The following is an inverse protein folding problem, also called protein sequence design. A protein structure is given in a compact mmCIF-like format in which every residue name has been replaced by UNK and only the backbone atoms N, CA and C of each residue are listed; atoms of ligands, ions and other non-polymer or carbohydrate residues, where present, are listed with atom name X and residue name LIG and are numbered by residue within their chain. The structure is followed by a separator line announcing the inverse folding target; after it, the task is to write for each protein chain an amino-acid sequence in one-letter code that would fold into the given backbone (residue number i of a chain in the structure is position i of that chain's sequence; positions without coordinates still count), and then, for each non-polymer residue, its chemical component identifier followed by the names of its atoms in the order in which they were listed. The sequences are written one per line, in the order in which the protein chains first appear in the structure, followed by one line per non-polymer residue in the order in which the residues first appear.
data_IF_906949999579
#
_entry.id   IF_906949999579
#
_cell.length_a   1.000
_cell.length_b   1.000
_cell.length_c   1.000
_cell.angle_alpha   90.00
_cell.angle_beta   90.00
_cell.angle_gamma   90.00
#
_symmetry.space_group_name_H-M   'P 1'
#
loop_
_entity.id
_entity.type
_entity.pdbx_description
1 polymer ?
#
# COMPACT_ATOMS: atom_id res chain seq x y z
N UNK A 1 -15.10 16.47 -15.71
CA UNK A 1 -14.68 16.42 -14.78
C UNK A 1 -12.66 16.26 -14.76
N UNK A 2 -12.32 16.92 -13.97
CA UNK A 2 -10.91 17.05 -13.90
C UNK A 2 -10.05 15.89 -13.59
N UNK A 3 -8.40 15.54 -13.81
CA UNK A 3 -8.29 14.49 -13.58
C UNK A 3 -6.48 14.41 -13.85
N UNK A 4 -5.50 13.97 -13.11
CA UNK A 4 -4.62 14.40 -13.01
C UNK A 4 -3.68 13.51 -13.40
N UNK A 5 -2.77 13.79 -14.53
CA UNK A 5 -2.51 12.80 -15.40
C UNK A 5 -0.68 13.31 -15.34
N UNK A 6 0.52 12.63 -15.61
CA UNK A 6 1.73 13.05 -15.95
C UNK A 6 2.19 12.70 -17.37
N UNK A 7 3.14 13.63 -18.20
CA UNK A 7 3.35 13.56 -19.31
C UNK A 7 4.68 14.55 -19.24
N UNK A 8 5.90 13.90 -20.30
CA UNK A 8 7.32 14.12 -20.33
C UNK A 8 7.77 14.78 -18.65
N UNK A 9 7.47 14.40 -18.01
CA UNK A 9 8.22 14.34 -16.26
C UNK A 9 7.27 15.46 -15.80
N UNK A 10 6.26 16.26 -16.55
CA UNK A 10 5.22 17.33 -15.51
C UNK A 10 3.92 16.30 -15.19
N UNK A 11 3.43 17.02 -14.11
CA UNK A 11 1.82 17.27 -13.84
C UNK A 11 1.55 17.73 -14.72
N UNK A 12 0.01 17.11 -14.88
CA UNK A 12 -1.05 17.97 -15.96
C UNK A 12 -2.41 17.83 -15.18
N UNK A 13 -3.24 18.85 -15.30
CA UNK A 13 -4.63 18.76 -14.96
C UNK A 13 -5.07 18.62 -15.96
N UNK A 14 -5.88 18.04 -16.42
CA UNK A 14 -6.93 17.42 -17.45
C UNK A 14 -8.43 17.17 -17.45
N UNK A 15 -9.55 18.24 -18.49
CA UNK A 15 -9.95 17.65 -18.77
C UNK A 15 -10.90 16.42 -19.22
N UNK A 16 -11.75 15.76 -18.82
CA UNK A 16 -12.51 14.28 -19.43
C UNK A 16 -14.14 15.16 -19.20
N UNK A 17 -14.73 14.03 -19.71
CA UNK A 17 -16.48 14.05 -19.62
C UNK A 17 -16.41 12.75 -18.63
N UNK A 18 -17.60 13.03 -18.27
CA UNK A 18 -18.11 12.00 -16.91
C UNK A 18 -17.78 10.52 -17.69
N UNK A 19 -17.41 9.41 -16.99
CA UNK A 19 -17.49 8.49 -17.65
C UNK A 19 -19.06 7.52 -17.33
N UNK A 20 -19.99 7.02 -18.47
CA UNK A 20 -21.03 6.73 -18.34
C UNK A 20 -21.46 5.18 -17.69
N UNK A 21 -22.34 5.17 -16.56
CA UNK A 21 -21.98 3.57 -15.99
C UNK A 21 -22.69 2.11 -16.88
N UNK A 22 -21.82 1.69 -16.19
CA UNK A 22 -21.43 -0.09 -17.14
C UNK A 22 -22.04 -0.96 -15.95
N UNK A 23 -22.58 -2.07 -16.99
CA UNK A 23 -22.86 -3.20 -15.77
C UNK A 23 -21.76 -4.19 -14.93
N UNK A 24 -21.80 -4.00 -13.66
CA UNK A 24 -20.96 -4.74 -12.69
C UNK A 24 -20.49 -3.25 -12.52
N UNK A 25 -20.41 -2.81 -12.63
CA UNK A 25 -19.30 -1.13 -12.46
C UNK A 25 -19.62 0.12 -11.49
N UNK A 26 -19.15 1.08 -10.74
CA UNK A 26 -19.89 2.00 -9.55
C UNK A 26 -19.10 2.98 -10.12
N UNK A 27 -20.23 4.12 -10.63
CA UNK A 27 -19.62 5.65 -10.55
C UNK A 27 -19.21 6.25 -9.40
N UNK A 28 -17.95 6.46 -9.02
CA UNK A 28 -17.91 7.22 -7.64
C UNK A 28 -17.49 8.72 -7.95
N UNK A 29 -18.28 9.74 -7.28
CA UNK A 29 -17.79 11.00 -6.91
C UNK A 29 -16.47 10.98 -6.05
N UNK A 30 -15.54 11.15 -5.95
CA UNK A 30 -14.41 11.44 -5.09
C UNK A 30 -14.60 11.88 -4.36
N UNK A 31 -14.37 11.78 -3.58
CA UNK A 31 -13.88 12.52 -1.96
C UNK A 31 -12.65 12.81 -1.59
N UNK A 32 -12.06 11.99 -1.79
CA UNK A 32 -10.13 12.08 -1.14
C UNK A 32 -9.48 11.22 -2.18
N UNK A 33 -8.12 11.31 -2.65
CA UNK A 33 -7.09 10.24 -2.80
C UNK A 33 -6.16 10.22 -2.68
N UNK A 34 -5.09 9.52 -2.13
CA UNK A 34 -4.07 8.94 -1.60
C UNK A 34 -3.36 8.93 -2.70
N UNK A 35 -1.78 10.15 -2.30
CA UNK A 35 -0.88 9.81 -3.15
C UNK A 35 0.13 8.76 -2.49
N UNK A 36 1.08 7.60 -3.85
CA UNK A 36 1.72 6.70 -3.02
C UNK A 36 3.37 7.03 -4.18
N UNK A 37 3.67 7.67 -2.78
CA UNK A 37 4.97 8.66 -3.39
C UNK A 37 6.19 7.92 -4.49
N UNK A 38 6.17 6.70 -3.72
CA UNK A 38 7.26 5.57 -4.51
C UNK A 38 6.93 5.40 -6.10
N UNK A 39 5.12 4.95 -6.00
CA UNK A 39 4.87 4.71 -7.56
C UNK A 39 4.70 6.09 -8.57
N UNK A 40 4.40 7.05 -7.81
CA UNK A 40 3.94 7.84 -8.77
C UNK A 40 4.81 8.81 -9.02
N UNK A 41 6.10 9.15 -7.91
CA UNK A 41 7.36 9.96 -8.14
C UNK A 41 8.03 9.05 -9.68
N UNK A 42 7.66 7.65 -9.63
CA UNK A 42 8.32 7.13 -10.80
C UNK A 42 7.76 7.01 -11.88
N UNK A 43 6.02 6.68 -11.55
CA UNK A 43 5.56 7.09 -13.17
C UNK A 43 5.76 8.19 -13.50
N UNK A 44 5.76 9.63 -12.73
CA UNK A 44 5.90 10.90 -13.08
C UNK A 44 7.82 11.09 -14.13
N UNK A 45 8.65 11.04 -13.57
CA UNK A 45 9.65 10.48 -14.15
C UNK A 45 9.76 10.31 -15.36
N UNK A 46 9.30 9.07 -15.54
CA UNK A 46 9.05 8.09 -16.98
C UNK A 46 7.79 8.37 -17.87
N UNK A 47 7.40 9.40 -17.26
CA UNK A 47 6.39 9.66 -18.11
C UNK A 47 7.11 10.11 -19.42
N UNK A 48 5.87 9.95 -21.26
CA UNK A 48 6.57 10.47 -22.57
C UNK A 48 5.89 11.54 -22.91
N UNK A 49 5.64 10.94 -23.76
CA UNK A 49 4.49 12.43 -24.53
C UNK A 49 2.77 12.08 -24.36
N UNK A 50 2.61 10.92 -23.94
CA UNK A 50 1.17 10.32 -23.83
C UNK A 50 0.67 10.53 -22.30
N UNK A 51 -0.76 11.04 -21.79
CA UNK A 51 -1.09 11.26 -21.21
C UNK A 51 -0.95 9.96 -20.02
N UNK A 52 -0.25 9.94 -19.20
CA UNK A 52 -0.17 8.86 -18.27
C UNK A 52 -1.22 9.29 -16.86
N UNK A 53 -2.27 8.55 -16.26
CA UNK A 53 -3.39 9.26 -15.28
C UNK A 53 -2.61 8.33 -14.21
N UNK A 54 -2.32 9.36 -13.21
CA UNK A 54 -1.82 9.26 -11.53
C UNK A 54 -2.97 8.33 -10.81
N UNK A 55 -2.21 8.13 -9.28
CA UNK A 55 -3.33 7.99 -8.65
C UNK A 55 -3.75 6.43 -8.85
N UNK A 56 -4.34 5.72 -7.51
CA UNK A 56 -5.06 3.99 -7.78
C UNK A 56 -5.46 3.96 -6.57
N UNK A 57 -5.73 4.54 -5.30
CA UNK A 57 -6.40 4.52 -4.20
C UNK A 57 -6.93 5.98 -3.85
N UNK A 58 -8.19 5.74 -3.48
CA UNK A 58 -9.37 6.78 -3.33
C UNK A 58 -11.06 6.56 -2.82
N UNK A 59 -11.39 7.19 -2.43
CA UNK A 59 -12.79 7.09 -1.84
C UNK A 59 -14.14 8.21 -1.95
N UNK A 60 -14.75 8.20 -2.03
CA UNK A 60 -16.10 9.19 -2.42
C UNK A 60 -17.30 8.19 -1.79
N UNK A 61 -18.20 8.66 -2.76
CA UNK A 61 -19.72 8.52 -2.54
C UNK A 61 -20.31 7.92 -4.20
N UNK A 62 -20.77 6.40 -4.08
CA UNK A 62 -21.22 5.91 -5.05
C UNK A 62 -22.64 6.69 -5.47
N UNK A 63 -22.56 7.04 -6.98
CA UNK A 63 -23.45 8.44 -6.78
C UNK A 63 -24.71 7.24 -8.39
N UNK A 64 -24.02 6.42 -8.76
CA UNK A 64 -24.77 5.25 -9.12
C UNK A 64 -23.99 4.19 -9.19
N UNK A 65 -25.46 3.34 -9.92
CA UNK A 65 -24.47 1.91 -9.82
C UNK A 65 -25.10 1.10 -11.12
N UNK A 66 -24.51 0.10 -11.66
CA UNK A 66 -24.68 -0.69 -12.72
C UNK A 66 -25.00 -1.64 -12.43
N UNK A 67 -26.20 -2.05 -13.47
CA UNK A 67 -26.51 -4.09 -13.25
C UNK A 67 -25.50 -4.83 -12.52
N UNK A 68 -26.56 -5.51 -11.84
CA UNK A 68 -25.24 -6.95 -11.10
C UNK A 68 -24.47 -6.37 -9.84
N UNK A 69 -24.51 -4.86 -9.72
CA UNK A 69 -23.81 -4.79 -8.28
C UNK A 69 -24.93 -5.04 -7.40
N UNK A 70 -24.74 -5.52 -6.42
CA UNK A 70 -25.80 -5.40 -5.48
C UNK A 70 -25.57 -5.61 -3.84
N UNK A 71 -24.08 -4.81 -3.31
CA UNK A 71 -23.86 -4.91 -2.26
C UNK A 71 -23.57 -3.58 -1.89
N UNK A 72 -23.70 -2.54 -2.84
CA UNK A 72 -23.56 -1.29 -3.09
C UNK A 72 -24.55 -0.46 -3.49
N UNK A 73 -25.06 0.61 -3.05
CA UNK A 73 -26.31 1.27 -3.36
C UNK A 73 -25.52 2.63 -3.93
N UNK A 74 -26.50 3.70 -4.57
CA UNK A 74 -26.23 5.04 -4.62
C UNK A 74 -26.13 5.52 -2.96
N UNK A 75 -25.94 6.58 -2.67
CA UNK A 75 -25.14 7.21 -1.70
C UNK A 75 -24.37 6.64 -0.82
N UNK A 76 -23.98 5.34 -0.70
CA UNK A 76 -22.98 4.96 0.22
C UNK A 76 -21.81 5.37 -0.03
N UNK A 77 -20.89 5.40 1.10
CA UNK A 77 -19.49 5.31 0.93
C UNK A 77 -18.57 4.50 0.96
N UNK A 78 -17.63 4.42 -0.06
CA UNK A 78 -17.01 3.77 -0.55
C UNK A 78 -15.55 4.07 -0.86
N UNK A 79 -14.81 3.19 -1.06
CA UNK A 79 -13.09 2.94 -0.83
C UNK A 79 -12.85 2.42 -2.39
N UNK A 80 -11.64 2.66 -2.83
CA UNK A 80 -11.89 2.25 -3.97
C UNK A 80 -10.22 1.83 -4.33
N UNK A 81 -10.34 1.02 -4.90
CA UNK A 81 -8.75 0.93 -5.17
C UNK A 81 -8.58 0.19 -6.85
N UNK A 82 -6.98 0.34 -7.67
CA UNK A 82 -6.81 0.38 -9.12
C UNK A 82 -6.64 0.84 -9.90
N UNK A 83 -5.42 0.92 -10.88
CA UNK A 83 -5.46 1.77 -12.12
C UNK A 83 -5.44 0.40 -13.21
N UNK A 84 -6.31 1.05 -14.20
CA UNK A 84 -6.66 2.01 -14.51
C UNK A 84 -7.85 2.96 -14.24
N UNK A 85 -8.57 2.16 -13.10
CA UNK A 85 -10.41 2.70 -12.31
C UNK A 85 -10.02 3.38 -11.48
N UNK A 86 -9.20 3.62 -11.30
CA UNK A 86 -8.94 4.33 -9.90
C UNK A 86 -7.56 5.12 -10.54
N UNK A 87 -8.06 6.54 -10.48
CA UNK A 87 -7.14 7.83 -10.83
C UNK A 87 -7.32 9.03 -9.99
N UNK A 88 -6.45 9.91 -9.54
CA UNK A 88 -6.42 11.57 -9.44
C UNK A 88 -7.55 12.00 -10.14
N UNK A 89 -8.67 11.84 -9.99
CA UNK A 89 -10.14 12.37 -10.44
C UNK A 89 -11.15 12.49 -9.83
N UNK A 90 -12.26 13.24 -10.52
CA UNK A 90 -13.53 13.93 -9.97
C UNK A 90 -14.42 13.14 -9.26
N UNK A 91 -14.42 11.82 -10.79
CA UNK A 91 -15.04 11.25 -10.75
C UNK A 91 -14.24 9.67 -11.20
N UNK A 92 -14.41 8.46 -10.58
CA UNK A 92 -13.87 7.04 -11.23
C UNK A 92 -15.31 6.10 -11.51
N UNK A 93 -14.92 5.41 -12.34
CA UNK A 93 -15.89 3.93 -12.47
C UNK A 93 -14.87 2.84 -12.50
N UNK A 94 -16.04 2.28 -11.66
CA UNK A 94 -14.83 1.45 -10.58
C UNK A 94 -15.55 0.19 -10.67
N UNK A 95 -15.07 -1.40 -11.34
CA UNK A 95 -15.44 -2.19 -10.95
C UNK A 95 -16.07 -2.81 -9.68
N UNK A 96 -17.12 -3.58 -9.63
CA UNK A 96 -17.92 -3.70 -8.38
C UNK A 96 -16.57 -4.75 -7.16
N UNK A 97 -15.74 -5.25 -7.86
CA UNK A 97 -14.32 -6.41 -7.30
C UNK A 97 -13.65 -5.44 -6.47
N UNK A 98 -13.40 -4.13 -7.25
CA UNK A 98 -12.33 -3.33 -6.57
C UNK A 98 -12.80 -1.67 -5.82
N UNK A 99 -14.28 -2.11 -5.46
CA UNK A 99 -15.29 -1.04 -4.67
C UNK A 99 -15.56 -1.58 -3.46
N UNK A 100 -15.21 -1.52 -1.77
CA UNK A 100 -16.05 -1.78 -1.15
C UNK A 100 -16.52 -0.93 -0.13
N UNK A 101 -17.43 -0.94 1.02
CA UNK A 101 -18.07 0.09 1.58
C UNK A 101 -17.42 0.25 2.72
N UNK A 102 -17.33 1.72 3.28
CA UNK A 102 -16.74 2.61 4.25
C UNK A 102 -17.52 2.62 5.70
N UNK A 103 -17.42 1.76 6.66
CA UNK A 103 -18.24 1.86 7.80
C UNK A 103 -18.21 2.90 8.32
N UNK A 104 -19.43 3.26 9.30
CA UNK A 104 -19.39 5.10 9.66
C UNK A 104 -18.47 5.44 10.95
N UNK A 105 -17.61 4.37 11.11
CA UNK A 105 -16.72 4.80 12.35
C UNK A 105 -15.25 5.09 11.36
N UNK A 106 -14.86 4.64 9.89
CA UNK A 106 -14.12 5.05 9.35
C UNK A 106 -14.14 6.39 8.45
N UNK A 107 -13.18 7.22 8.53
CA UNK A 107 -13.52 8.70 8.06
C UNK A 107 -13.28 8.13 6.21
N UNK A 108 -13.55 9.27 5.24
CA UNK A 108 -13.38 9.18 3.56
C UNK A 108 -12.05 9.04 3.65
N UNK A 109 -11.91 10.00 4.30
CA UNK A 109 -9.95 10.27 4.55
C UNK A 109 -8.93 9.34 4.87
N UNK A 110 -9.18 8.59 5.81
CA UNK A 110 -8.57 7.17 6.36
C UNK A 110 -8.96 6.11 5.02
N UNK A 111 -10.11 6.08 4.52
CA UNK A 111 -10.57 4.75 3.62
C UNK A 111 -9.92 5.05 1.93
N UNK A 112 -9.42 6.13 2.02
CA UNK A 112 -8.59 6.80 0.61
C UNK A 112 -7.45 5.93 0.50
N UNK A 113 -6.59 5.57 1.57
CA UNK A 113 -5.49 4.52 1.60
C UNK A 113 -5.79 3.41 1.72
N UNK A 114 -6.63 3.27 1.50
CA UNK A 114 -6.95 1.58 1.14
C UNK A 114 -6.52 0.86 0.14
N UNK A 115 -6.01 1.47 -1.37
CA UNK A 115 -5.54 0.81 -2.16
C UNK A 115 -3.89 0.66 -1.44
N UNK A 116 -2.92 1.56 -0.64
CA UNK A 116 -1.97 1.05 0.02
C UNK A 116 -2.27 0.19 1.20
N UNK A 117 -3.31 -0.40 1.88
CA UNK A 117 -3.38 -0.90 2.63
C UNK A 117 -3.44 -2.52 1.95
N UNK A 118 -4.75 -2.73 1.12
CA UNK A 118 -4.52 -3.83 0.20
C UNK A 118 -3.31 -4.55 0.07
N UNK A 119 -2.46 -3.44 -0.45
CA UNK A 119 -1.02 -4.00 -1.37
C UNK A 119 -0.04 -4.33 0.26
N UNK A 120 0.24 -3.75 1.61
CA UNK A 120 0.16 -3.92 2.85
C UNK A 120 -0.26 -5.22 3.06
N UNK A 121 -1.32 -5.55 3.15
CA UNK A 121 -2.06 -6.99 3.63
C UNK A 121 -1.31 -8.13 2.98
N UNK A 122 -1.40 -7.82 1.63
CA UNK A 122 -0.98 -9.06 0.20
C UNK A 122 0.94 -8.74 0.61
N UNK A 123 1.36 -8.20 0.82
CA UNK A 123 2.80 -8.25 1.28
C UNK A 123 2.88 -9.33 2.68
N UNK A 124 2.29 -9.01 3.68
CA UNK A 124 2.33 -10.03 5.34
C UNK A 124 1.36 -11.38 4.17
N UNK A 125 0.71 -11.52 3.57
CA UNK A 125 -0.20 -12.79 3.30
C UNK A 125 1.04 -13.76 2.33
N UNK A 126 1.93 -13.01 1.30
CA UNK A 126 2.68 -13.56 0.97
C UNK A 126 3.75 -14.28 1.67
N UNK A 127 4.28 -13.57 2.90
CA UNK A 127 5.47 -14.06 4.00
C UNK A 127 4.49 -15.75 4.23
N UNK A 128 3.29 -16.00 4.48
CA UNK A 128 2.66 -17.03 5.09
C UNK A 128 3.44 -17.38 6.54
N UNK A 129 3.33 -16.10 7.44
CA UNK A 129 4.36 -15.76 9.03
C UNK A 129 2.53 -16.24 10.04
N UNK A 130 2.97 -16.93 10.60
CA UNK A 130 2.26 -17.62 11.91
C UNK A 130 2.20 -16.37 13.41
N UNK A 131 1.72 -16.43 13.46
CA UNK A 131 1.28 -15.20 15.38
C UNK A 131 2.55 -16.12 16.02
N UNK A 132 3.30 -15.10 17.01
CA UNK A 132 4.58 -14.98 17.57
C UNK A 132 5.72 -15.24 16.94
N UNK A 133 5.79 -15.38 15.32
CA UNK A 133 6.81 -15.15 14.92
C UNK A 133 7.90 -13.48 14.39
N UNK A 134 9.18 -13.88 14.21
CA UNK A 134 9.57 -12.62 14.16
C UNK A 134 9.26 -11.97 12.73
N UNK A 135 8.87 -11.04 12.14
CA UNK A 135 9.09 -10.01 11.25
C UNK A 135 9.77 -8.69 10.96
N UNK A 136 10.98 -8.77 10.54
CA UNK A 136 11.86 -7.27 10.47
C UNK A 136 11.44 -6.51 9.32
N UNK A 137 10.91 -5.43 9.16
CA UNK A 137 10.20 -4.56 8.33
C UNK A 137 11.45 -3.49 8.46
N UNK A 138 12.26 -3.11 7.53
CA UNK A 138 12.83 -2.66 6.73
C UNK A 138 12.58 -1.49 5.61
N UNK A 139 12.94 -0.15 6.04
CA UNK A 139 12.01 1.07 5.47
C UNK A 139 10.59 1.37 6.09
N UNK A 140 10.89 2.57 6.59
CA UNK A 140 9.69 2.78 7.34
C UNK A 140 8.85 4.16 6.50
N UNK A 141 8.88 3.99 5.00
CA UNK A 141 7.84 4.57 4.37
C UNK A 141 6.29 4.17 4.67
N UNK A 142 5.33 4.86 4.14
CA UNK A 142 4.17 4.19 4.14
C UNK A 142 3.72 2.97 4.37
N UNK A 143 4.39 1.83 3.27
CA UNK A 143 4.22 0.59 3.30
C UNK A 143 4.84 0.28 4.08
N UNK A 144 6.01 0.56 4.51
CA UNK A 144 6.76 0.28 6.26
C UNK A 144 5.88 0.41 7.64
N UNK A 145 5.44 1.17 7.00
CA UNK A 145 4.45 1.71 8.80
C UNK A 145 3.10 0.84 8.43
N UNK A 146 2.53 0.50 7.27
CA UNK A 146 1.40 -0.04 7.15
C UNK A 146 1.71 -1.93 7.85
N UNK A 147 2.75 -2.29 7.05
CA UNK A 147 3.04 -3.42 7.08
C UNK A 147 3.45 -4.03 8.64
N UNK A 148 3.96 -3.14 9.01
CA UNK A 148 4.82 -3.06 10.70
C UNK A 148 3.45 -3.19 11.64
N UNK A 149 2.45 -1.74 11.32
CA UNK A 149 0.93 -2.00 12.39
C UNK A 149 0.40 -3.64 11.95
N UNK A 150 0.09 -3.56 10.54
CA UNK A 150 -0.72 -4.78 10.28
C UNK A 150 -0.02 -5.35 11.38
N UNK A 151 1.36 -6.59 10.91
CA UNK A 151 2.35 -7.49 11.70
C UNK A 151 2.09 -7.14 13.02
N UNK A 152 1.83 -5.87 13.43
CA UNK A 152 1.73 -5.56 15.17
C UNK A 152 -0.01 -6.58 15.41
N UNK A 153 -0.66 -6.16 14.81
CA UNK A 153 -2.27 -6.38 14.86
C UNK A 153 -2.06 -8.01 14.69
N UNK A 154 -1.42 -8.55 14.02
CA UNK A 154 -1.49 -9.86 13.62
C UNK A 154 -0.58 -11.11 15.02
N UNK A 155 -0.16 -10.38 16.06
CA UNK A 155 0.27 -10.58 16.75
C UNK A 155 1.85 -11.37 15.83
N UNK A 156 2.49 -10.84 15.70
CA UNK A 156 3.75 -11.14 14.99
C UNK A 156 4.66 -10.19 15.96
N UNK A 157 6.32 -10.33 15.99
CA UNK A 157 7.16 -9.94 16.67
C UNK A 157 7.35 -8.71 16.02
N UNK A 158 7.59 -7.77 15.83
CA UNK A 158 7.95 -6.58 14.53
C UNK A 158 9.13 -6.04 15.09
N UNK A 159 10.14 -5.96 14.22
CA UNK A 159 11.53 -5.42 14.59
C UNK A 159 11.23 -4.27 13.33
N UNK A 160 11.01 -3.31 13.48
CA UNK A 160 11.10 -1.94 12.56
C UNK A 160 12.54 -1.47 12.20
N UNK A 161 12.92 -1.25 11.44
CA UNK A 161 14.35 -0.46 11.17
C UNK A 161 14.05 0.38 10.38
N UNK A 162 14.70 1.65 10.31
CA UNK A 162 14.90 2.65 9.37
C UNK A 162 15.59 3.87 9.82
N UNK A 163 16.89 3.90 8.66
CA UNK A 163 17.92 5.18 8.86
C UNK A 163 17.35 6.42 8.82
N UNK A 164 15.82 6.91 9.43
CA UNK A 164 15.63 7.71 9.42
C UNK A 164 14.95 7.98 10.59
N UNK A 165 15.08 8.74 11.90
CA UNK A 165 14.71 8.99 13.33
C UNK A 165 13.24 9.22 13.28
N UNK A 166 13.01 10.46 12.43
CA UNK A 166 11.62 10.62 12.25
C UNK A 166 10.58 9.61 12.19
N UNK A 167 11.02 8.72 11.11
CA UNK A 167 9.99 7.81 10.92
C UNK A 167 9.93 6.60 11.75
N UNK A 168 11.32 6.39 12.75
CA UNK A 168 10.80 5.73 13.02
C UNK A 168 10.24 6.15 15.30
N UNK A 169 10.72 7.34 15.31
CA UNK A 169 9.86 7.56 16.18
C UNK A 169 8.16 7.62 15.69
N UNK A 170 7.63 8.32 14.72
CA UNK A 170 6.21 7.93 14.18
C UNK A 170 5.96 6.25 14.17
N UNK A 171 6.54 5.73 13.73
CA UNK A 171 6.14 4.09 14.38
C UNK A 171 6.31 3.83 15.52
N UNK A 172 7.22 4.50 16.57
CA UNK A 172 7.23 3.68 17.85
C UNK A 172 6.25 4.55 18.71
N UNK A 173 5.85 5.73 18.49
CA UNK A 173 4.61 6.61 19.30
C UNK A 173 3.09 6.22 18.95
N UNK A 174 2.79 5.58 17.15
CA UNK A 174 1.92 4.77 16.92
C UNK A 174 1.63 3.42 17.64
N UNK A 175 2.45 2.90 17.33
CA UNK A 175 2.80 1.19 17.92
C UNK A 175 2.97 0.74 19.00
N UNK A 176 3.85 1.97 19.84
CA UNK A 176 4.85 1.16 21.23
C UNK A 176 5.67 0.26 21.15
N UNK A 177 6.23 -0.26 19.67
CA UNK A 177 6.45 -0.97 19.49
C UNK A 177 8.21 -0.58 19.04
N UNK A 178 9.15 -0.54 19.95
CA UNK A 178 10.85 -0.46 19.55
C UNK A 178 11.35 -0.52 18.66
N UNK A 179 11.44 0.93 17.57
CA UNK A 179 11.92 1.09 16.51
C UNK A 179 13.75 1.11 16.52
N UNK A 180 14.23 1.02 15.40
CA UNK A 180 15.65 0.90 15.60
C UNK A 180 16.13 1.79 13.67
N UNK A 181 17.05 3.01 14.82
CA UNK A 181 18.09 3.41 13.33
C UNK A 181 19.18 3.39 13.20
N UNK A 182 19.82 2.42 13.90
CA UNK A 182 21.13 1.84 13.53
C UNK A 182 21.21 0.28 13.39
N UNK A 183 21.76 -0.03 12.23
CA UNK A 183 21.25 -1.58 11.53
C UNK A 183 22.02 -2.23 13.14
N UNK A 184 23.31 -2.34 13.19
CA UNK A 184 23.78 -2.97 14.54
C UNK A 184 22.99 -3.12 15.57
N UNK A 185 22.72 -2.21 15.87
CA UNK A 185 21.43 -2.46 17.34
C UNK A 185 20.30 -2.85 16.88
N UNK A 186 19.82 -2.94 15.58
CA UNK A 186 18.86 -3.70 15.12
C UNK A 186 19.04 -5.41 15.33
N UNK A 187 20.63 -5.79 14.69
CA UNK A 187 21.04 -6.96 14.41
C UNK A 187 20.90 -7.73 15.91
N UNK A 188 21.50 -7.10 16.72
CA UNK A 188 22.14 -6.83 18.32
C UNK A 188 20.27 -7.18 19.36
N UNK A 189 19.47 -6.89 18.89
CA UNK A 189 18.16 -7.22 19.50
C UNK A 189 17.68 -8.28 18.86
N UNK A 190 17.66 -8.48 17.28
CA UNK A 190 17.17 -9.87 16.33
C UNK A 190 17.86 -10.75 16.80
N UNK A 191 18.97 -10.97 17.26
CA UNK A 191 20.06 -12.08 17.64
C UNK A 191 19.43 -12.42 19.15
N UNK A 192 19.29 -11.46 20.11
CA UNK A 192 18.56 -11.46 21.22
C UNK A 192 17.00 -12.50 21.44
N UNK A 193 16.10 -11.68 20.82
CA UNK A 193 15.09 -12.19 20.52
C UNK A 193 14.80 -13.19 20.16
N UNK A 194 15.26 -13.59 19.04
CA UNK A 194 15.63 -14.80 17.67
C UNK A 194 16.39 -15.97 18.88
N UNK A 195 17.19 -15.99 19.88
CA UNK A 195 17.99 -16.58 20.19
C UNK A 195 19.48 -17.07 19.70
N UNK A 196 19.75 -16.25 18.35
CA UNK A 196 20.87 -16.21 17.62
C UNK A 196 20.11 -17.19 16.41
N UNK A 197 18.88 -17.21 16.14
CA UNK A 197 18.42 -18.05 14.71
C UNK A 197 17.84 -16.94 13.80
N UNK A 198 17.69 -15.78 14.11
CA UNK A 198 17.33 -14.78 13.04
C UNK A 198 15.49 -14.69 12.83
N UNK A 199 15.23 -14.08 11.55
CA UNK A 199 14.06 -13.69 11.81
C UNK A 199 12.90 -14.67 10.74
N UNK A 200 11.63 -14.93 11.12
CA UNK A 200 10.67 -15.69 9.94
C UNK A 200 10.65 -15.08 8.71
N UNK A 201 10.78 -13.90 8.80
CA UNK A 201 10.62 -12.99 7.78
C UNK A 201 10.87 -11.63 7.70
N UNK A 202 11.37 -11.08 6.48
CA UNK A 202 12.09 -9.92 6.51
C UNK A 202 11.22 -8.81 5.09
N UNK A 203 10.72 -8.01 5.48
CA UNK A 203 10.05 -6.85 4.35
C UNK A 203 10.49 -5.47 4.31
N UNK A 204 11.17 -5.58 2.90
CA UNK A 204 12.01 -5.21 2.69
C UNK A 204 11.36 -3.65 1.47
N UNK A 205 11.20 -3.18 2.20
CA UNK A 205 10.18 -1.03 1.48
C UNK A 205 10.62 -0.23 1.70
N UNK A 206 12.51 -0.56 1.32
CA UNK A 206 13.29 0.46 0.89
C UNK A 206 13.21 0.70 -0.44
N UNK A 207 13.47 1.76 -1.13
CA UNK A 207 13.72 2.43 -2.51
C UNK A 207 14.80 1.53 -3.44
N UNK A 208 15.33 2.41 -4.71
CA UNK A 208 16.35 1.45 -4.86
C UNK A 208 18.12 1.38 -4.55
N UNK A 209 18.54 2.64 -4.49
CA UNK A 209 19.46 3.13 -4.05
C UNK A 209 19.55 1.83 -2.14
N UNK A 210 18.83 1.05 -1.60
CA UNK A 210 19.15 -0.11 -0.86
C UNK A 210 19.38 -1.23 -0.94
N UNK A 211 20.11 -1.63 -2.67
CA UNK A 211 19.61 -2.92 -3.25
C UNK A 211 20.91 -4.16 -2.28
N UNK A 212 21.90 -3.19 -1.53
CA UNK A 212 22.78 -4.22 -0.45
C UNK A 212 21.72 -4.64 0.72
N UNK A 213 20.20 -4.03 0.68
CA UNK A 213 19.64 -4.69 1.64
C UNK A 213 18.85 -6.00 1.43
N UNK A 214 18.93 -5.82 0.24
CA UNK A 214 18.34 -8.01 0.15
C UNK A 214 19.19 -8.59 0.45
N UNK A 215 20.76 -8.84 0.64
CA UNK A 215 21.72 -9.56 1.31
C UNK A 215 21.24 -9.30 2.54
N UNK A 216 21.76 -7.93 2.94
CA UNK A 216 21.55 -8.36 4.79
C UNK A 216 20.06 -8.80 5.14
N UNK A 217 18.81 -8.62 4.45
CA UNK A 217 17.69 -9.55 4.40
C UNK A 217 18.10 -10.81 4.35
N UNK A 218 18.68 -11.49 3.84
CA UNK A 218 19.16 -12.69 3.43
C UNK A 218 19.94 -13.46 5.36
N UNK A 219 20.59 -12.24 5.78
CA UNK A 219 21.73 -12.53 6.60
C UNK A 219 21.11 -12.80 7.98
N UNK A 220 19.72 -11.38 8.32
CA UNK A 220 18.96 -11.30 9.46
C UNK A 220 17.85 -13.01 9.65
N UNK A 221 17.32 -13.77 8.25
CA UNK A 221 16.55 -14.88 8.04
C UNK A 221 17.36 -16.07 8.65
N UNK A 222 16.72 -16.17 9.84
CA UNK A 222 16.52 -17.74 9.90
C UNK A 222 16.80 -19.19 8.96
N UNK A 223 17.68 -20.39 9.07
CA UNK A 223 17.39 -21.08 7.99
C UNK A 223 15.85 -21.49 7.43
N UNK A 224 15.43 -21.44 5.93
CA UNK A 224 14.15 -21.23 5.43
C UNK A 224 13.26 -20.23 5.45
N UNK A 225 13.51 -19.43 6.08
CA UNK A 225 13.04 -18.02 6.42
C UNK A 225 12.77 -17.42 4.81
N UNK A 226 12.07 -15.91 4.94
CA UNK A 226 11.34 -15.28 3.58
C UNK A 226 11.41 -13.80 3.69
N UNK A 227 12.38 -13.60 2.35
CA UNK A 227 12.34 -12.10 2.30
C UNK A 227 11.80 -11.65 0.99
N UNK A 228 10.56 -10.92 1.53
CA UNK A 228 9.27 -10.35 0.66
C UNK A 228 9.90 -8.61 0.45
N UNK A 229 10.00 -8.57 -0.83
CA UNK A 229 10.71 -7.43 -1.72
C UNK A 229 8.89 -6.60 -1.70
N UNK A 230 8.69 -5.52 -1.29
CA UNK A 230 7.80 -4.34 -1.26
C UNK A 230 8.40 -3.40 -2.22
N UNK A 231 9.16 -3.00 -1.73
CA UNK A 231 9.61 -1.26 -2.30
C UNK A 231 10.23 -2.19 -3.69
N UNK A 232 10.42 -0.56 -4.76
CA UNK A 232 11.29 -0.83 -6.12
C UNK A 232 12.95 -0.89 -5.60
N UNK A 233 13.13 -1.94 -5.15
CA UNK A 233 14.49 -2.69 -5.19
C UNK A 233 15.22 -3.02 -6.06
N UNK A 234 16.29 -2.85 -6.67
CA UNK A 234 17.40 -3.63 -7.33
C UNK A 234 17.92 -4.79 -6.67
N UNK A 235 17.69 -5.98 -6.86
CA UNK A 235 18.47 -7.34 -6.08
C UNK A 235 19.59 -7.62 -6.67
N UNK A 236 20.48 -7.67 -5.19
CA UNK A 236 21.47 -8.36 -5.06
C UNK A 236 21.86 -9.15 -4.12
N UNK A 237 21.70 -10.69 -4.83
CA UNK A 237 21.55 -11.85 -4.14
C UNK A 237 22.58 -12.78 -4.06
N UNK A 238 23.67 -13.12 -2.78
CA UNK A 238 24.70 -13.76 -2.53
C UNK A 238 24.00 -14.93 -3.03
N UNK A 239 24.38 -16.39 -3.98
CA UNK A 239 24.09 -17.46 -4.24
C UNK A 239 24.81 -18.31 -3.28
N UNK A 240 25.59 -17.86 -2.26
CA UNK A 240 26.03 -18.85 -1.03
C UNK A 240 25.14 -18.62 0.08
N UNK A 241 24.44 -17.33 0.24
CA UNK A 241 23.98 -17.22 1.70
C UNK A 241 22.33 -17.92 1.45
N UNK A 242 22.13 -17.95 0.16
CA UNK A 242 20.65 -18.33 -0.27
C UNK A 242 20.75 -19.67 -0.01
N UNK A 243 21.75 -20.47 -0.40
CA UNK A 243 22.17 -21.72 -0.73
C UNK A 243 21.59 -22.44 0.78
N UNK A 244 23.28 -21.59 1.75
CA UNK A 244 23.08 -22.20 2.61
C UNK A 244 22.03 -21.91 4.18
N UNK A 245 21.14 -21.04 3.69
CA UNK A 245 20.05 -21.29 4.46
C UNK A 245 18.53 -21.89 3.92
N UNK A 246 18.95 -22.12 2.64
CA UNK A 246 17.19 -22.16 2.18
C UNK A 246 16.38 -21.24 2.03
N UNK A 247 16.44 -20.21 1.45
CA UNK A 247 15.95 -18.52 1.65
C UNK A 247 14.90 -18.49 0.76
N UNK A 248 13.94 -18.65 1.27
CA UNK A 248 12.59 -18.01 0.06
C UNK A 248 12.86 -16.80 -0.28
N UNK A 249 12.86 -16.43 -1.45
CA UNK A 249 12.43 -14.77 -2.14
C UNK A 249 11.45 -14.50 -2.61
N UNK A 250 10.41 -13.28 -2.53
CA UNK A 250 8.82 -13.62 -2.70
C UNK A 250 9.43 -11.76 -3.47
N UNK A 251 8.33 -11.47 -4.48
CA UNK A 251 8.52 -10.16 -4.99
C UNK A 251 6.51 -10.07 -4.54
N UNK A 252 6.63 -9.15 -3.32
CA UNK A 252 4.99 -9.01 -3.39
C UNK A 252 4.09 -7.62 -4.42
N UNK A 253 3.70 -8.05 -5.34
CA UNK A 253 2.58 -7.37 -6.65
C UNK A 253 1.66 -6.95 -6.58
N UNK A 254 1.74 -5.32 -6.04
CA UNK A 254 0.16 -4.77 -5.85
C UNK A 254 -0.55 -5.47 -4.89
N UNK A 255 -2.09 -5.54 -5.06
CA UNK A 255 -3.18 -6.19 -3.82
C UNK A 255 -3.19 -7.57 -3.99
N UNK A 256 -3.07 -8.63 -4.77
CA UNK A 256 -2.98 -9.41 -4.94
C UNK A 256 -3.48 -10.41 -5.97
N UNK A 257 -3.67 -11.67 -5.48
CA UNK A 257 -5.00 -12.05 -6.88
C UNK A 257 -5.95 -11.03 -7.16
N UNK A 258 -6.58 -11.68 -7.98
CA UNK A 258 -7.46 -10.66 -9.13
C UNK A 258 -6.70 -9.15 -9.72
N UNK A 259 -5.78 -8.57 -9.15
CA UNK A 259 -4.70 -7.57 -9.59
C UNK A 259 -4.27 -7.99 -11.38
N UNK A 260 -4.76 -7.22 -12.10
CA UNK A 260 -4.51 -7.43 -13.45
C UNK A 260 -5.01 -8.53 -14.30
N UNK A 261 -6.06 -9.20 -13.53
CA UNK A 261 -7.02 -10.49 -14.38
C UNK A 261 -8.40 -9.76 -15.11
N UNK A 262 -8.21 -9.69 -16.24
CA UNK A 262 -9.35 -9.21 -16.70
C UNK A 262 -10.57 -9.91 -16.19
N UNK A 263 -11.07 -11.16 -16.20
CA UNK A 263 -11.90 -11.83 -15.78
C UNK A 263 -12.20 -10.77 -14.11
N UNK A 264 -11.89 -11.01 -13.42
CA UNK A 264 -12.05 -9.99 -11.84
C UNK A 264 -12.23 -9.05 -12.10
N UNK A 265 -11.07 -8.21 -13.19
CA UNK A 265 -11.44 -6.90 -13.00
C UNK A 265 -12.63 -6.30 -13.99
N UNK A 266 -12.84 -6.92 -14.97
CA UNK A 266 -13.79 -6.07 -16.06
C UNK A 266 -14.58 -6.85 -16.34
N UNK A 267 -14.71 -8.42 -15.62
CA UNK A 267 -16.40 -8.77 -15.90
C UNK A 267 -16.88 -8.89 -14.41
N UNK A 268 -16.04 -8.63 -13.75
CA UNK A 268 -16.41 -8.84 -11.70
C UNK A 268 -16.50 -10.19 -11.79
N UNK A 269 -16.14 -10.97 -12.19
CA UNK A 269 -16.15 -12.69 -11.79
C UNK A 269 -14.96 -12.79 -10.80
N UNK A 270 -15.18 -12.74 -9.37
CA UNK A 270 -14.92 -13.20 -8.10
C UNK A 270 -14.32 -14.64 -8.42
N UNK A 271 -13.28 -14.98 -7.70
CA UNK A 271 -12.46 -16.13 -7.66
C UNK A 271 -13.30 -16.96 -6.80
N UNK A 272 -13.48 -18.23 -6.99
CA UNK A 272 -14.03 -19.62 -5.76
C UNK A 272 -13.23 -19.89 -4.88
N UNK A 273 -14.07 -18.87 -3.86
CA UNK A 273 -13.57 -19.00 -2.37
C UNK A 273 -12.66 -19.72 -1.43
N UNK A 274 -13.08 -21.13 -1.70
CA UNK A 274 -12.23 -22.26 -1.30
C UNK A 274 -10.68 -22.22 -2.02
N UNK A 275 -10.72 -21.78 -3.47
CA UNK A 275 -9.21 -21.84 -3.72
C UNK A 275 -8.22 -20.44 -3.91
N UNK A 276 -9.34 -19.28 -3.85
CA UNK A 276 -8.16 -18.32 -3.61
C UNK A 276 -9.05 -17.04 -2.74
N UNK A 277 -8.35 -17.83 -0.97
CA UNK A 277 -9.01 -16.84 0.21
C UNK A 277 -8.83 -15.48 0.12
N UNK A 278 -7.63 -14.98 -0.07
CA UNK A 278 -7.27 -13.70 -0.14
C UNK A 278 -7.61 -13.13 -1.86
N UNK A 279 -8.43 -12.15 -2.57
CA UNK A 279 -8.18 -11.32 -3.49
C UNK A 279 -7.69 -9.74 -3.29
N UNK A 280 -7.19 -9.40 -4.15
CA UNK A 280 -7.45 -7.64 -4.15
C UNK A 280 -8.65 -7.00 -3.41
N UNK A 281 -9.66 -7.29 -3.81
CA UNK A 281 -11.11 -6.59 -3.13
C UNK A 281 -11.41 -7.30 -1.53
N UNK A 282 -10.95 -8.45 -1.04
CA UNK A 282 -11.02 -9.28 0.16
C UNK A 282 -9.70 -8.58 1.34
N UNK A 283 -9.06 -7.99 0.65
CA UNK A 283 -7.40 -7.21 0.84
C UNK A 283 -7.77 -6.00 0.96
N UNK A 284 -8.91 -5.38 0.47
CA UNK A 284 -9.49 -3.90 0.30
C UNK A 284 -10.20 -4.09 2.02
N UNK A 285 -11.65 -4.97 2.00
CA UNK A 285 -11.75 -5.14 3.27
C UNK A 285 -11.95 -5.34 4.22
N UNK A 286 -10.82 -6.29 4.11
CA UNK A 286 -9.79 -6.77 5.84
C UNK A 286 -8.89 -5.01 6.00
N UNK A 287 -8.12 -4.21 5.39
CA UNK A 287 -7.81 -2.93 5.63
C UNK A 287 -9.26 -2.13 6.32
N UNK A 288 -10.02 -1.73 5.59
CA UNK A 288 -11.09 -0.94 6.55
C UNK A 288 -11.44 -1.66 7.30
N UNK A 289 -11.83 -2.93 7.81
CA UNK A 289 -11.93 -3.58 9.06
C UNK A 289 -10.92 -3.05 10.43
N UNK A 290 -9.47 -3.57 9.91
CA UNK A 290 -8.41 -2.67 10.86
C UNK A 290 -8.51 -1.91 11.16
N UNK A 291 -8.87 -0.50 10.30
CA UNK A 291 -9.69 0.63 10.83
C UNK A 291 -10.47 0.90 11.26
N UNK A 292 -11.72 0.28 10.98
CA UNK A 292 -12.99 0.33 11.63
C UNK A 292 -12.94 -0.30 13.43
N UNK A 293 -12.09 -1.41 13.46
CA UNK A 293 -11.82 -1.92 14.83
C UNK A 293 -10.75 -1.18 15.67
N UNK A 294 -10.49 0.26 14.78
CA UNK A 294 -8.98 0.66 15.56
C UNK A 294 -8.15 -0.21 15.76
N UNK A 295 -7.34 -1.26 15.25
CA UNK A 295 -6.56 -2.41 15.21
C UNK A 295 -5.32 -1.63 14.54
N UNK A 296 -5.13 -0.67 13.55
CA UNK A 296 -4.54 0.20 12.92
C UNK A 296 -4.89 1.40 12.83
N UNK A 297 -3.67 2.38 13.14
CA UNK A 297 -4.19 4.12 13.09
C UNK A 297 -3.22 4.87 11.87
N UNK A 298 -3.57 5.39 11.01
CA UNK A 298 -3.07 6.23 9.56
C UNK A 298 -3.59 7.42 10.05
N UNK A 299 -4.23 8.14 10.84
CA UNK A 299 -4.36 9.42 11.04
C UNK A 299 -2.95 10.30 11.05
N UNK A 300 -2.00 9.70 11.60
CA UNK A 300 -0.79 10.50 12.06
C UNK A 300 0.03 10.54 10.44
N UNK A 301 -0.83 9.82 9.83
CA UNK A 301 0.34 9.25 7.92
C UNK A 301 0.13 11.10 7.42
N UNK A 302 -1.24 11.24 7.79
CA UNK A 302 -1.89 12.74 6.85
C UNK A 302 -1.86 13.60 7.58
N UNK A 303 -1.66 15.17 6.90
CA UNK A 303 -1.73 16.07 7.43
C UNK A 303 -2.93 16.42 6.72
N UNK A 304 -3.29 17.91 6.59
CA UNK A 304 -4.47 18.65 5.68
C UNK A 304 -4.66 18.15 4.61
N UNK A 305 -5.72 17.99 4.10
CA UNK A 305 -6.03 17.90 2.49
C UNK A 305 -5.38 18.88 1.61
N UNK A 306 -4.51 18.21 0.78
CA UNK A 306 -4.43 19.27 -0.54
C UNK A 306 -5.42 19.33 -1.30
N UNK A 307 -5.02 20.49 -2.16
CA UNK A 307 -6.36 20.78 -3.61
C UNK A 307 -5.59 19.96 -4.73
N UNK A 308 -6.59 20.10 -5.73
CA UNK A 308 -5.86 19.39 -6.94
C UNK A 308 -5.12 20.77 -7.62
N UNK A 309 -4.77 21.29 -7.33
CA UNK A 309 -3.99 22.36 -8.06
C UNK A 309 -2.63 22.23 -7.06
N UNK A 310 -2.67 21.51 -6.09
CA UNK A 310 -1.31 21.86 -4.91
C UNK A 310 -0.59 20.01 -5.11
N UNK A 311 -0.89 19.52 -6.02
CA UNK A 311 -0.60 18.03 -6.40
C UNK A 311 0.98 18.54 -6.91
N UNK A 312 1.30 19.40 -7.61
CA UNK A 312 2.71 19.08 -8.20
C UNK A 312 3.81 19.55 -6.85
N UNK A 313 3.51 20.42 -6.27
CA UNK A 313 4.32 21.15 -5.19
C UNK A 313 4.15 19.94 -4.04
N UNK A 314 3.12 19.41 -3.71
CA UNK A 314 2.77 18.22 -3.09
C UNK A 314 3.76 16.72 -3.18
N UNK A 315 4.11 16.10 -4.83
CA UNK A 315 4.80 15.73 -5.47
C UNK A 315 6.41 15.86 -5.10
N UNK A 316 7.07 17.36 -5.46
CA UNK A 316 8.53 17.48 -5.15
C UNK A 316 8.75 17.46 -3.56
N UNK A 317 7.29 18.20 -2.65
CA UNK A 317 7.71 17.97 -1.06
C UNK A 317 8.02 16.48 -0.80
N UNK A 318 7.43 15.85 -0.94
CA UNK A 318 7.33 14.15 -1.26
C UNK A 318 8.26 13.08 -1.69
N UNK A 319 8.74 13.76 -2.61
CA UNK A 319 9.94 13.56 -3.59
C UNK A 319 11.94 14.01 -2.85
N UNK A 320 11.61 15.25 -1.98
CA UNK A 320 12.31 15.91 -1.38
C UNK A 320 12.83 15.18 0.29
N UNK A 321 11.92 14.46 0.36
CA UNK A 321 11.77 13.72 1.59
C UNK A 321 11.47 14.10 2.74
N UNK A 322 10.20 15.26 2.82
CA UNK A 322 9.31 15.23 4.09
C UNK A 322 9.92 14.28 5.04
N UNK A 323 10.34 14.29 5.80
CA UNK A 323 10.39 13.10 6.54
C UNK A 323 9.23 12.87 7.38
N UNK A 324 8.23 13.90 7.53
CA UNK A 324 7.38 14.07 8.50
C UNK A 324 6.18 13.18 7.87
N UNK A 325 6.66 13.44 6.66
CA UNK A 325 4.74 13.24 6.06
C UNK A 325 5.02 11.83 4.91
N UNK A 326 4.09 10.92 5.29
CA UNK A 326 4.10 9.63 4.18
C UNK A 326 3.68 9.90 3.23
N UNK A 327 2.57 10.14 2.75
CA UNK A 327 1.59 10.36 1.62
C UNK A 327 1.29 11.73 2.11
N UNK A 328 0.30 12.02 0.88
CA UNK A 328 -0.79 13.05 1.08
C UNK A 328 -2.44 12.88 0.31
N UNK A 329 -3.12 13.77 1.06
CA UNK A 329 -4.20 13.05 0.23
C UNK A 329 -5.34 14.14 -0.45
N UNK A 330 -5.39 14.26 -1.69
CA UNK A 330 -6.05 15.56 -2.31
C UNK A 330 -7.32 15.22 -2.15
N UNK A 331 -8.27 16.64 -1.79
CA UNK A 331 -9.36 16.34 -1.64
C UNK A 331 -10.04 17.49 -2.73
N UNK A 332 -11.38 16.73 -2.89
CA UNK A 332 -12.04 16.99 -3.84
C UNK A 332 -13.85 17.28 -3.56
N UNK A 333 -13.67 18.05 -2.09
CA UNK A 333 -14.98 18.34 -1.39
C UNK A 333 -14.30 20.24 -1.68
#
# INVERSE_FOLDING_TARGET
MKSICAAKGEICIIEKEIPKIKDNFILVKTSYTAISPGTEITMLKNSKEEYVSLGYSASGEAVEVGSGVEHIKPGDRVACYGAPYVSHSEYLLVPKTLCVIIPQNVSSMEASLVGLGAIAIHALRQAHLQFGEIAVVSGLGIFGQLIGQIANASALKVIPFNNTEKRAELFEKITGVKTFVEEEKMEEYLDLISRGKGADGVFLCAGRSAGYQTNKSMEWLRHRGKSIIVGDIEPHYDRNLMFDKEIQIMISKAGGPGRYDKIYELQAIDYPYGYVRWTEGRNMEEFIRLLDENRINVKDYMKEPIKITDVESALVELQLGNQEELTKIISYL
#
